data_IF_382097808795
#
_entry.id   IF_382097808795
#
_cell.length_a   1.000
_cell.length_b   1.000
_cell.length_c   1.000
_cell.angle_alpha   90.00
_cell.angle_beta   90.00
_cell.angle_gamma   90.00
#
_symmetry.space_group_name_H-M   'P 1'
#
loop_
_entity.id
_entity.type
_entity.pdbx_description
1 polymer ?
#
# COMPACT_ATOMS: atom_id res chain seq x y z
N UNK A 1 84.30 57.84 36.89
CA UNK A 1 84.56 57.39 37.90
C UNK A 1 83.10 56.04 38.50
N UNK A 2 83.23 54.79 38.34
CA UNK A 2 82.44 53.88 38.87
C UNK A 2 80.95 54.04 38.79
N UNK A 3 80.42 53.26 37.92
CA UNK A 3 80.47 51.75 38.24
C UNK A 3 78.43 51.72 38.98
N UNK A 4 77.83 51.53 37.96
CA UNK A 4 76.39 49.99 38.42
C UNK A 4 75.29 50.74 39.11
N UNK A 5 74.40 51.21 38.75
CA UNK A 5 73.23 51.14 38.48
C UNK A 5 72.73 49.95 37.38
N UNK A 6 73.03 49.06 37.80
CA UNK A 6 72.43 47.72 37.14
C UNK A 6 71.41 47.26 37.62
N UNK A 7 70.37 47.52 37.54
CA UNK A 7 68.64 46.74 38.22
C UNK A 7 67.61 48.06 37.09
N UNK A 8 67.14 46.76 36.97
CA UNK A 8 65.33 47.27 36.05
C UNK A 8 65.41 47.69 35.23
N UNK A 9 65.79 47.57 34.17
CA UNK A 9 65.70 47.68 32.72
C UNK A 9 65.84 45.60 31.53
N UNK A 10 65.68 44.98 32.41
CA UNK A 10 64.96 43.68 31.90
C UNK A 10 64.25 42.88 32.37
N UNK A 11 63.20 42.61 32.49
CA UNK A 11 61.83 42.02 31.90
C UNK A 11 60.56 42.66 32.24
N UNK A 12 60.21 43.26 31.14
CA UNK A 12 59.23 43.67 30.56
C UNK A 12 58.79 43.32 29.24
N UNK A 13 58.96 41.67 28.34
CA UNK A 13 58.72 41.42 27.13
C UNK A 13 58.57 40.20 27.03
N UNK A 14 57.63 39.83 27.50
CA UNK A 14 56.62 38.47 27.06
C UNK A 14 55.57 37.77 28.48
N UNK A 15 54.90 38.83 28.36
CA UNK A 15 53.48 38.72 29.17
C UNK A 15 52.79 38.00 28.08
N UNK A 16 53.18 36.96 27.54
CA UNK A 16 52.30 36.43 26.12
C UNK A 16 50.72 36.66 26.46
N UNK A 17 50.34 37.06 25.29
CA UNK A 17 48.58 37.24 25.33
C UNK A 17 47.99 36.32 25.67
N UNK A 18 47.05 35.94 27.03
CA UNK A 18 46.28 35.21 27.24
C UNK A 18 44.97 35.04 26.11
N UNK A 19 45.29 33.95 24.86
CA UNK A 19 44.13 34.28 24.01
C UNK A 19 42.44 33.89 24.89
N UNK A 20 41.71 34.86 25.38
CA UNK A 20 40.45 35.39 25.64
C UNK A 20 39.34 34.04 24.64
N UNK A 21 39.03 32.93 25.73
CA UNK A 21 38.12 32.06 25.37
C UNK A 21 36.61 32.42 24.32
N UNK A 22 36.65 32.38 23.19
CA UNK A 22 35.25 32.42 22.91
C UNK A 22 33.87 32.26 23.20
N UNK A 23 32.70 33.17 23.99
CA UNK A 23 31.95 32.46 24.24
C UNK A 23 31.13 31.81 23.33
N UNK A 24 29.91 30.92 23.79
CA UNK A 24 29.41 30.01 22.63
C UNK A 24 30.07 29.11 21.50
N UNK A 25 31.17 29.09 21.54
CA UNK A 25 32.13 27.88 20.62
C UNK A 25 31.61 26.97 20.28
N UNK A 26 31.04 26.40 18.99
CA UNK A 26 29.95 25.44 18.73
C UNK A 26 31.07 24.69 17.67
N UNK A 27 30.80 23.17 17.81
CA UNK A 27 31.35 22.39 17.02
C UNK A 27 31.24 22.87 15.62
N UNK A 28 31.75 22.62 14.28
CA UNK A 28 31.65 23.39 13.18
C UNK A 28 30.91 22.34 12.43
N UNK A 29 29.57 22.68 12.68
CA UNK A 29 28.50 21.62 11.20
C UNK A 29 28.71 21.84 10.22
N UNK A 30 28.51 20.98 9.12
CA UNK A 30 28.57 21.32 7.45
C UNK A 30 27.00 22.59 7.32
N UNK A 31 27.31 23.46 6.79
CA UNK A 31 26.56 24.80 6.51
C UNK A 31 25.61 23.86 5.42
N UNK A 32 23.83 24.32 5.03
CA UNK A 32 23.43 24.34 4.04
C UNK A 32 23.78 24.68 3.12
N UNK A 33 24.82 25.95 2.76
CA UNK A 33 25.31 26.70 1.35
C UNK A 33 26.59 26.00 1.17
N UNK A 34 27.32 24.50 1.64
CA UNK A 34 28.50 24.23 1.31
C UNK A 34 28.35 23.69 0.17
N UNK A 35 29.09 23.64 -0.53
CA UNK A 35 29.21 23.70 -2.04
C UNK A 35 29.68 21.24 -1.96
N UNK A 36 29.71 21.15 -1.42
CA UNK A 36 29.55 19.55 -1.32
C UNK A 36 28.25 19.26 -0.94
N UNK A 37 27.38 19.69 -0.88
CA UNK A 37 26.13 19.18 -0.39
C UNK A 37 25.48 19.05 -1.55
N UNK A 38 24.79 18.13 -2.37
CA UNK A 38 24.24 18.20 -3.94
C UNK A 38 22.89 18.60 -3.61
N UNK A 39 22.18 19.47 -4.54
CA UNK A 39 21.12 20.03 -4.25
C UNK A 39 20.04 19.30 -4.69
N UNK A 40 20.08 18.10 -4.50
CA UNK A 40 18.93 17.08 -4.28
C UNK A 40 18.82 16.92 -2.52
N UNK A 41 19.74 16.78 -1.84
CA UNK A 41 20.38 16.76 -0.48
C UNK A 41 19.61 18.15 0.20
N UNK A 42 19.85 19.67 -0.56
CA UNK A 42 19.83 20.72 -0.60
C UNK A 42 18.18 21.02 0.04
N UNK A 43 17.80 21.06 -1.33
CA UNK A 43 16.36 21.19 -0.86
C UNK A 43 15.34 20.28 -0.10
N UNK A 44 15.66 21.32 0.32
CA UNK A 44 14.08 20.61 1.82
C UNK A 44 12.95 20.83 1.20
N UNK A 45 12.00 19.51 1.22
CA UNK A 45 11.18 18.84 0.57
C UNK A 45 10.19 20.30 0.10
N UNK A 46 10.02 20.30 -1.32
CA UNK A 46 9.83 21.35 -1.81
C UNK A 46 8.32 21.98 -1.18
N UNK A 47 8.51 23.04 -0.45
CA UNK A 47 8.14 23.89 0.37
C UNK A 47 6.60 23.62 -1.18
N UNK A 48 5.60 23.00 -1.04
CA UNK A 48 4.64 23.42 -1.95
C UNK A 48 4.26 24.92 -2.13
N UNK A 49 4.82 25.25 -3.33
CA UNK A 49 4.37 27.11 -4.01
C UNK A 49 2.92 27.26 -3.68
N UNK A 50 2.61 27.94 -2.63
CA UNK A 50 1.43 28.49 -2.22
C UNK A 50 0.59 28.80 -3.85
N UNK A 51 -0.14 27.62 -4.20
CA UNK A 51 -0.66 28.18 -5.77
C UNK A 51 -1.59 29.45 -6.23
N UNK A 52 -1.03 30.37 -6.64
CA UNK A 52 -1.50 31.53 -6.78
C UNK A 52 -3.50 31.38 -6.57
N UNK A 53 -3.61 32.99 -5.67
CA UNK A 53 -5.26 32.53 -5.32
C UNK A 53 -5.93 32.65 -6.64
N UNK A 54 -5.73 33.32 -7.38
CA UNK A 54 -6.63 33.57 -9.06
C UNK A 54 -6.78 32.23 -9.59
N UNK A 55 -5.65 30.86 -9.32
CA UNK A 55 -5.67 29.63 -10.41
C UNK A 55 -6.93 28.84 -10.26
N UNK A 56 -7.98 28.59 -11.02
CA UNK A 56 -9.16 27.50 -10.51
C UNK A 56 -8.37 26.84 -9.81
N UNK A 57 -8.50 26.03 -8.15
CA UNK A 57 -7.85 24.57 -7.44
C UNK A 57 -8.95 23.57 -7.82
N UNK A 58 -8.56 23.32 -8.80
CA UNK A 58 -9.68 21.68 -9.34
C UNK A 58 -9.11 20.86 -7.91
N UNK A 59 -10.41 20.69 -7.30
CA UNK A 59 -10.18 19.95 -5.78
C UNK A 59 -11.21 18.72 -6.93
N UNK A 60 -10.30 17.56 -7.43
CA UNK A 60 -11.08 15.86 -7.72
C UNK A 60 -11.76 15.63 -6.54
N UNK A 61 -13.31 15.97 -6.34
CA UNK A 61 -13.92 15.27 -4.97
C UNK A 61 -14.55 14.04 -5.74
N UNK A 62 -13.91 12.92 -5.26
CA UNK A 62 -14.53 11.47 -6.04
C UNK A 62 -16.15 11.61 -5.63
N UNK A 63 -16.88 11.46 -6.66
CA UNK A 63 -18.59 11.31 -6.88
C UNK A 63 -18.86 9.73 -6.13
N UNK A 64 -19.65 9.87 -5.12
CA UNK A 64 -19.75 8.73 -4.88
C UNK A 64 -20.78 7.88 -5.82
N UNK A 65 -20.54 6.91 -6.30
CA UNK A 65 -20.72 6.00 -7.18
C UNK A 65 -22.60 5.56 -7.25
N UNK A 66 -23.29 5.58 -8.03
CA UNK A 66 -24.63 5.58 -8.42
C UNK A 66 -25.40 4.49 -8.11
N UNK A 67 -24.46 3.17 -7.80
CA UNK A 67 -24.83 2.07 -7.65
C UNK A 67 -25.14 1.68 -6.08
N UNK A 68 -24.65 2.53 -5.04
CA UNK A 68 -24.55 2.40 -3.72
C UNK A 68 -26.11 3.71 -3.68
N UNK A 69 -27.05 2.55 -2.91
CA UNK A 69 -28.36 3.09 -1.99
C UNK A 69 -27.76 3.39 -0.98
N UNK A 70 -26.96 4.07 -0.08
CA UNK A 70 -26.15 4.44 1.02
C UNK A 70 -25.27 3.25 0.86
N UNK A 71 -25.40 2.02 1.19
CA UNK A 71 -24.18 1.31 1.49
C UNK A 71 -24.56 -0.05 0.77
N UNK A 72 -25.99 -0.75 0.22
CA UNK A 72 -26.38 -1.93 -0.69
C UNK A 72 -26.22 -1.33 -2.24
N UNK A 73 -25.40 -2.08 -2.94
CA UNK A 73 -24.90 -2.25 -3.85
C UNK A 73 -26.16 -3.00 -4.75
N UNK A 74 -26.77 -2.39 -5.72
CA UNK A 74 -27.88 -3.24 -6.63
C UNK A 74 -27.45 -3.15 -7.79
N UNK A 75 -25.75 -3.07 -7.91
CA UNK A 75 -25.50 -3.94 -9.23
C UNK A 75 -24.73 -5.15 -8.95
N UNK A 76 -24.80 -5.93 -7.65
CA UNK A 76 -24.23 -7.50 -7.40
C UNK A 76 -25.53 -8.13 -7.87
N UNK A 77 -25.81 -8.80 -9.27
CA UNK A 77 -26.53 -9.62 -9.34
C UNK A 77 -25.94 -11.16 -10.24
N UNK A 78 -26.54 -11.91 -10.10
CA UNK A 78 -25.80 -13.26 -11.16
C UNK A 78 -25.94 -12.41 -12.06
N UNK A 79 -24.90 -13.00 -13.34
CA UNK A 79 -23.50 -14.28 -12.40
C UNK A 79 -22.84 -13.32 -11.76
N UNK A 80 -22.54 -13.37 -10.69
CA UNK A 80 -21.55 -13.32 -9.88
C UNK A 80 -20.34 -12.59 -10.07
N UNK A 81 -19.42 -11.75 -10.22
CA UNK A 81 -18.00 -11.62 -10.75
C UNK A 81 -17.47 -11.78 -9.42
N UNK A 82 -16.69 -12.54 -9.32
CA UNK A 82 -15.17 -12.74 -8.07
C UNK A 82 -14.13 -12.93 -8.81
N UNK A 83 -13.36 -11.66 -7.73
CA UNK A 83 -11.68 -11.41 -7.91
C UNK A 83 -11.21 -12.25 -7.06
N UNK A 84 -10.48 -13.46 -7.80
CA UNK A 84 -9.42 -13.82 -7.03
C UNK A 84 -7.97 -14.03 -6.57
N UNK A 85 -7.93 -14.23 -5.29
CA UNK A 85 -6.53 -14.19 -4.80
C UNK A 85 -5.28 -15.31 -4.81
N UNK A 86 -4.19 -15.60 -4.81
CA UNK A 86 -2.83 -16.52 -4.74
C UNK A 86 -3.59 -16.93 -3.38
N UNK A 87 -3.60 -16.58 -2.61
CA UNK A 87 -3.58 -17.19 -1.23
C UNK A 87 -5.26 -18.08 -1.28
N UNK A 88 -6.00 -17.34 -1.72
CA UNK A 88 -7.39 -18.45 -1.40
C UNK A 88 -7.46 -19.17 -2.86
N UNK A 89 -6.57 -19.39 -3.62
CA UNK A 89 -6.24 -20.43 -4.24
C UNK A 89 -5.66 -21.56 -3.20
N UNK A 90 -4.57 -21.17 -2.89
CA UNK A 90 -3.77 -22.10 -1.92
C UNK A 90 -4.37 -23.06 -0.58
N UNK A 91 -5.20 -21.93 -0.31
CA UNK A 91 -6.10 -22.40 0.77
C UNK A 91 -7.36 -23.24 0.17
N UNK A 92 -7.65 -23.12 -0.70
CA UNK A 92 -8.79 -23.88 -1.60
C UNK A 92 -8.19 -25.05 -1.55
N UNK A 93 -7.12 -25.32 -2.31
CA UNK A 93 -6.48 -26.49 -2.43
C UNK A 93 -6.00 -27.20 -1.45
N UNK A 94 -5.33 -26.69 -0.07
CA UNK A 94 -5.34 -27.42 1.14
C UNK A 94 -6.54 -28.06 1.33
N UNK A 95 -7.76 -27.20 1.60
CA UNK A 95 -8.96 -27.78 1.65
C UNK A 95 -9.77 -28.72 0.65
N UNK A 96 -8.72 -28.72 -0.32
CA UNK A 96 -9.80 -30.12 -1.18
C UNK A 96 -11.02 -29.83 -1.38
N UNK A 97 -11.20 -27.91 -2.29
CA UNK A 97 -12.47 -27.29 -2.23
C UNK A 97 -12.27 -27.29 -3.91
N UNK A 98 -13.15 -27.30 -4.75
CA UNK A 98 -13.00 -26.71 -5.89
C UNK A 98 -13.88 -25.89 -5.90
N UNK A 99 -13.07 -24.66 -6.95
CA UNK A 99 -13.26 -23.45 -6.31
C UNK A 99 -14.58 -23.13 -7.41
N UNK A 100 -14.57 -23.43 -8.12
CA UNK A 100 -16.00 -23.42 -9.11
C UNK A 100 -17.00 -23.55 -8.24
N UNK A 101 -17.43 -24.75 -8.16
CA UNK A 101 -18.12 -25.37 -7.46
C UNK A 101 -18.45 -25.30 -6.05
N UNK A 102 -17.79 -24.69 -5.09
CA UNK A 102 -17.95 -24.09 -4.00
C UNK A 102 -18.03 -22.41 -4.27
N UNK A 103 -17.71 -22.09 -4.67
CA UNK A 103 -18.64 -20.56 -5.45
C UNK A 103 -19.56 -20.84 -5.25
N UNK A 104 -20.74 -21.43 -6.13
CA UNK A 104 -21.78 -21.26 -6.93
C UNK A 104 -22.95 -22.06 -5.52
N UNK A 105 -21.84 -23.10 -4.52
CA UNK A 105 -22.69 -23.40 -3.69
C UNK A 105 -22.94 -22.65 -2.44
N UNK A 106 -21.92 -21.30 -2.52
CA UNK A 106 -22.04 -20.63 -1.49
C UNK A 106 -22.77 -19.30 -1.93
N UNK A 107 -23.28 -18.93 -3.25
CA UNK A 107 -24.03 -17.80 -3.20
C UNK A 107 -24.97 -18.52 -4.17
N UNK A 108 -25.08 -19.92 -4.16
CA UNK A 108 -26.73 -20.29 -4.81
C UNK A 108 -27.03 -19.49 -6.82
N UNK A 109 -26.13 -19.18 -6.90
CA UNK A 109 -25.91 -18.77 -8.30
C UNK A 109 -24.96 -19.03 -9.27
N UNK A 110 -24.94 -18.63 -10.55
CA UNK A 110 -23.86 -18.81 -11.33
C UNK A 110 -22.67 -17.75 -11.29
N UNK A 111 -21.54 -18.44 -11.05
CA UNK A 111 -20.28 -17.34 -10.23
C UNK A 111 -18.97 -17.47 -11.44
N UNK A 112 -18.53 -16.60 -11.59
CA UNK A 112 -17.43 -16.25 -12.74
C UNK A 112 -16.39 -15.90 -11.35
N UNK A 113 -15.49 -16.79 -12.09
CA UNK A 113 -13.76 -16.64 -11.36
C UNK A 113 -13.21 -15.38 -11.93
N UNK A 114 -12.64 -14.58 -12.18
CA UNK A 114 -11.66 -13.60 -12.30
C UNK A 114 -10.54 -13.45 -11.41
N UNK A 115 -9.09 -13.46 -12.65
CA UNK A 115 -7.75 -13.85 -12.04
C UNK A 115 -7.64 -12.49 -13.00
N UNK A 116 -6.54 -11.64 -12.01
CA UNK A 116 -5.79 -10.45 -12.23
C UNK A 116 -4.53 -10.78 -13.22
N UNK A 117 -3.92 -9.62 -13.92
CA UNK A 117 -2.59 -10.52 -14.75
C UNK A 117 -1.32 -10.27 -13.37
N UNK A 118 -1.00 -9.50 -12.42
CA UNK A 118 -0.46 -9.44 -10.99
C UNK A 118 -0.80 -10.65 -10.14
N UNK A 119 -1.99 -11.12 -10.45
CA UNK A 119 -1.99 -12.61 -9.32
C UNK A 119 -1.57 -13.70 -10.13
N UNK A 120 -1.48 -14.12 -11.06
CA UNK A 120 -1.13 -14.53 -12.30
C UNK A 120 0.45 -14.69 -11.92
N UNK A 121 0.80 -13.59 -12.81
CA UNK A 121 2.70 -13.35 -12.65
C UNK A 121 2.95 -13.54 -10.53
N UNK A 122 2.05 -13.24 -9.90
CA UNK A 122 2.50 -13.74 -8.59
C UNK A 122 2.68 -15.22 -8.55
N UNK A 123 1.74 -16.01 -8.79
CA UNK A 123 1.61 -17.45 -8.32
C UNK A 123 3.16 -18.22 -9.67
N UNK A 124 3.04 -17.64 -10.23
CA UNK A 124 4.32 -17.99 -11.46
C UNK A 124 5.78 -17.64 -10.97
N UNK A 125 5.59 -16.73 -10.11
CA UNK A 125 7.14 -16.29 -9.40
C UNK A 125 6.93 -17.34 -8.02
N UNK A 126 6.08 -17.78 -7.35
CA UNK A 126 6.28 -18.63 -6.52
C UNK A 126 6.13 -20.13 -6.46
N UNK A 127 6.44 -20.47 -7.94
CA UNK A 127 7.56 -21.81 -8.30
C UNK A 127 6.91 -22.67 -8.41
N UNK A 128 7.67 -24.19 -8.52
CA UNK A 128 7.30 -25.54 -9.00
C UNK A 128 6.55 -26.03 -7.34
N UNK A 129 6.19 -25.48 -6.45
CA UNK A 129 5.32 -25.60 -4.89
C UNK A 129 3.90 -25.13 -5.42
N UNK A 130 3.85 -24.39 -6.41
CA UNK A 130 2.53 -24.10 -6.60
C UNK A 130 2.12 -24.48 -8.47
N UNK A 131 2.98 -25.04 -8.45
CA UNK A 131 2.17 -25.77 -9.96
C UNK A 131 0.50 -26.35 -10.01
N UNK A 132 -0.07 -26.78 -9.21
CA UNK A 132 -1.36 -27.39 -8.71
C UNK A 132 -2.18 -25.88 -9.03
N UNK A 133 -1.97 -25.08 -8.14
CA UNK A 133 -2.09 -23.69 -8.20
C UNK A 133 -2.34 -22.43 -9.62
N UNK A 134 -1.55 -22.83 -10.67
CA UNK A 134 -1.02 -22.20 -11.42
C UNK A 134 -1.85 -23.35 -12.76
N UNK A 135 -2.38 -24.59 -12.62
CA UNK A 135 -2.65 -25.18 -13.62
C UNK A 135 -4.29 -24.95 -13.45
N UNK A 136 -5.00 -24.47 -12.20
CA UNK A 136 -6.37 -24.16 -11.66
C UNK A 136 -6.65 -22.73 -12.09
N UNK A 137 -5.33 -22.02 -12.01
CA UNK A 137 -5.63 -20.43 -12.39
C UNK A 137 -5.49 -20.56 -13.97
N UNK A 138 -5.07 -21.58 -14.64
CA UNK A 138 -5.37 -21.50 -15.88
C UNK A 138 -6.11 -22.50 -16.85
N UNK A 139 -7.13 -22.83 -16.15
CA UNK A 139 -8.61 -23.66 -16.26
C UNK A 139 -9.73 -22.41 -17.03
N UNK A 140 -10.08 -22.94 -18.37
CA UNK A 140 -10.64 -22.14 -18.85
C UNK A 140 -12.27 -21.67 -18.35
N UNK A 141 -12.08 -22.18 -17.23
CA UNK A 141 -13.73 -21.36 -16.45
C UNK A 141 -13.17 -20.47 -15.44
N UNK A 142 -11.89 -19.92 -15.47
CA UNK A 142 -11.55 -18.54 -14.85
C UNK A 142 -11.49 -17.37 -15.86
N UNK A 143 -11.97 -16.53 -15.76
CA UNK A 143 -11.47 -15.56 -17.06
C UNK A 143 -10.68 -14.45 -16.35
N UNK A 144 -9.62 -13.80 -17.39
CA UNK A 144 -8.81 -13.17 -17.59
C UNK A 144 -8.62 -11.56 -17.67
N UNK A 145 -8.29 -11.17 -16.17
CA UNK A 145 -8.47 -9.30 -16.14
C UNK A 145 -7.41 -8.80 -16.75
N UNK A 146 -6.73 -7.94 -17.86
CA UNK A 146 -5.52 -7.31 -18.06
C UNK A 146 -5.63 -6.53 -17.10
N UNK A 147 -4.26 -5.87 -16.64
CA UNK A 147 -3.95 -5.15 -15.46
C UNK A 147 -3.19 -3.90 -16.32
N UNK A 148 -3.62 -2.61 -16.28
CA UNK A 148 -2.88 -1.35 -16.59
C UNK A 148 -1.39 -0.91 -16.10
N UNK A 149 -1.25 -1.67 -15.30
CA UNK A 149 0.12 -1.44 -14.10
C UNK A 149 1.31 -1.71 -14.07
N UNK A 150 2.61 -1.27 -14.18
CA UNK A 150 3.57 -1.78 -14.14
C UNK A 150 4.29 -2.02 -12.63
N UNK A 151 4.28 -3.74 -12.51
CA UNK A 151 4.92 -4.39 -11.59
C UNK A 151 4.83 -4.08 -9.73
N UNK A 152 3.14 -3.72 -9.89
CA UNK A 152 2.62 -3.49 -8.60
C UNK A 152 2.43 -4.72 -7.88
N UNK A 153 2.32 -4.45 -6.60
CA UNK A 153 1.65 -5.58 -5.65
C UNK A 153 0.56 -5.99 -6.44
N UNK A 154 0.03 -7.39 -6.35
CA UNK A 154 -1.28 -7.28 -6.56
C UNK A 154 -2.44 -7.14 -5.53
N UNK A 155 -2.31 -7.33 -4.41
CA UNK A 155 -3.11 -6.53 -3.30
C UNK A 155 -3.71 -5.36 -4.03
N UNK A 156 -2.69 -4.44 -4.37
CA UNK A 156 -2.81 -2.90 -4.76
C UNK A 156 -3.66 -2.80 -5.81
N UNK A 157 -3.41 -3.42 -6.53
CA UNK A 157 -4.37 -3.68 -7.70
C UNK A 157 -5.70 -4.34 -7.85
N UNK A 158 -5.49 -5.31 -6.75
CA UNK A 158 -7.62 -5.90 -6.29
C UNK A 158 -8.14 -4.83 -5.48
N UNK A 159 -7.62 -3.73 -4.76
CA UNK A 159 -8.19 -3.00 -3.71
C UNK A 159 -8.43 -1.68 -5.05
N UNK A 160 -7.69 -1.04 -5.84
CA UNK A 160 -7.70 -0.23 -6.97
C UNK A 160 -9.05 -0.75 -8.07
N UNK A 161 -8.89 -1.77 -8.07
CA UNK A 161 -9.79 -2.34 -9.55
C UNK A 161 -11.44 -1.91 -8.37
N UNK A 162 -11.95 -2.69 -7.35
CA UNK A 162 -12.66 -2.65 -6.44
C UNK A 162 -13.28 -1.54 -5.92
N UNK A 163 -12.38 -1.02 -5.88
CA UNK A 163 -12.89 0.89 -5.69
C UNK A 163 -13.72 1.20 -6.72
N UNK A 164 -13.04 1.61 -7.85
CA UNK A 164 -13.45 2.02 -9.22
C UNK A 164 -14.94 1.49 -9.57
N UNK A 165 -14.54 -0.12 -9.87
CA UNK A 165 -15.41 -1.00 -9.75
C UNK A 165 -16.31 -1.35 -8.89
N UNK A 166 -17.23 -1.33 -8.28
CA UNK A 166 -18.14 -1.77 -7.16
C UNK A 166 -18.72 -2.90 -7.92
N UNK A 167 -18.41 -3.93 -8.85
CA UNK A 167 -19.32 -4.95 -9.45
C UNK A 167 -18.52 -6.76 -8.89
N UNK A 168 -17.54 -6.41 -8.09
CA UNK A 168 -16.87 -7.74 -8.06
C UNK A 168 -17.47 -7.77 -5.93
N UNK A 169 -17.20 -9.18 -6.20
CA UNK A 169 -16.76 -9.88 -4.98
C UNK A 169 -14.95 -9.97 -5.02
N UNK A 170 -14.41 -10.04 -3.84
CA UNK A 170 -13.35 -10.13 -3.28
C UNK A 170 -13.14 -11.64 -2.88
N UNK A 171 -12.15 -12.58 -3.61
CA UNK A 171 -12.11 -14.11 -2.89
C UNK A 171 -11.17 -14.07 -2.19
N UNK A 172 -10.35 -13.60 -0.46
CA UNK A 172 -9.16 -13.34 -0.14
C UNK A 172 -9.29 -14.42 1.35
N UNK A 173 -8.64 -14.40 2.08
CA UNK A 173 -8.17 -15.17 2.95
C UNK A 173 -7.34 -14.12 4.21
N UNK A 174 -6.64 -13.56 3.47
CA UNK A 174 -5.78 -12.23 4.34
C UNK A 174 -6.30 -11.16 4.55
N UNK A 175 -5.85 -11.29 5.93
CA UNK A 175 -6.33 -10.19 7.18
C UNK A 175 -5.75 -8.82 7.16
N UNK A 176 -5.48 -8.20 6.09
CA UNK A 176 -4.79 -7.00 6.03
C UNK A 176 -5.81 -6.96 4.65
N UNK A 177 -5.32 -7.03 3.44
CA UNK A 177 -6.41 -7.40 2.36
C UNK A 177 -7.72 -7.41 2.68
N UNK A 178 -7.99 -7.74 3.94
CA UNK A 178 -9.42 -7.52 4.41
C UNK A 178 -9.99 -6.32 5.11
N UNK A 179 -8.87 -6.06 5.87
CA UNK A 179 -8.85 -4.62 6.80
C UNK A 179 -9.01 -3.74 5.67
N UNK A 180 -8.32 -3.59 4.53
CA UNK A 180 -8.55 -2.44 3.39
C UNK A 180 -9.69 -2.90 3.08
N UNK A 181 -10.19 -3.50 2.43
CA UNK A 181 -11.40 -3.88 1.67
C UNK A 181 -12.78 -3.37 2.37
N UNK A 182 -12.30 -3.78 4.10
CA UNK A 182 -13.77 -3.29 5.14
C UNK A 182 -13.77 -2.00 4.83
N UNK A 183 -13.01 -0.75 4.66
CA UNK A 183 -12.73 0.36 4.46
C UNK A 183 -13.97 0.79 3.15
N UNK A 184 -14.33 -0.21 2.48
CA UNK A 184 -14.87 0.06 0.90
C UNK A 184 -16.39 -0.19 1.07
N UNK A 185 -17.36 0.50 1.46
CA UNK A 185 -18.70 0.33 1.63
C UNK A 185 -19.03 -0.25 0.13
N UNK A 186 -19.83 -1.72 0.23
CA UNK A 186 -20.72 -1.76 -1.16
C UNK A 186 -20.38 -3.50 -1.81
N UNK A 187 -18.94 -3.80 -1.14
CA UNK A 187 -17.81 -4.64 -1.99
C UNK A 187 -18.11 -6.24 -0.56
N UNK A 188 -18.76 -7.26 -1.01
CA UNK A 188 -18.66 -8.34 -0.40
C UNK A 188 -17.25 -9.00 -0.69
N UNK A 189 -16.90 -9.32 0.68
CA UNK A 189 -15.60 -10.22 0.69
C UNK A 189 -15.65 -12.18 1.11
N UNK A 190 -15.64 -12.90 0.08
CA UNK A 190 -15.46 -14.10 -0.10
C UNK A 190 -14.54 -15.03 0.90
N UNK A 191 -14.20 -15.76 1.83
CA UNK A 191 -13.49 -16.17 2.50
C UNK A 191 -13.51 -17.95 2.93
N UNK A 192 -12.50 -18.38 3.18
CA UNK A 192 -12.66 -19.82 3.20
C UNK A 192 -12.72 -20.03 5.17
N UNK A 193 -13.87 -20.75 5.66
CA UNK A 193 -14.21 -21.31 6.86
C UNK A 193 -14.44 -22.69 7.20
N UNK A 194 -13.81 -23.26 8.78
CA UNK A 194 -14.79 -24.81 8.16
C UNK A 194 -15.00 -25.79 6.91
N UNK A 195 -13.89 -25.84 6.07
CA UNK A 195 -13.78 -26.07 4.68
C UNK A 195 -14.98 -25.95 3.66
N UNK A 196 -15.47 -24.74 4.10
CA UNK A 196 -16.67 -24.32 3.36
C UNK A 196 -16.62 -22.43 2.78
N UNK A 197 -16.90 -21.95 1.86
CA UNK A 197 -16.71 -20.69 1.62
C UNK A 197 -18.01 -20.17 1.94
N UNK A 198 -17.17 -18.69 2.79
CA UNK A 198 -18.26 -18.09 3.79
C UNK A 198 -18.28 -16.41 3.06
N UNK A 199 -19.38 -15.93 3.23
CA UNK A 199 -19.16 -14.64 2.35
C UNK A 199 -19.26 -13.92 3.55
N UNK A 200 -18.89 -12.40 3.41
CA UNK A 200 -18.85 -11.22 4.52
C UNK A 200 -20.15 -9.93 3.69
N UNK A 201 -20.81 -9.05 4.20
CA UNK A 201 -20.81 -8.03 4.02
C UNK A 201 -22.18 -8.54 2.47
N UNK A 202 -22.34 -9.13 2.69
CA UNK A 202 -23.71 -10.18 1.50
C UNK A 202 -25.08 -9.32 1.93
N UNK A 203 -25.52 -8.18 1.08
CA UNK A 203 -27.08 -7.78 1.79
C UNK A 203 -28.06 -8.73 2.07
N UNK A 204 -27.54 -9.71 1.04
CA UNK A 204 -29.12 -10.92 0.57
C UNK A 204 -28.41 -11.89 1.27
N UNK A 205 -27.69 -12.18 2.03
CA UNK A 205 -27.00 -13.27 2.99
C UNK A 205 -27.77 -14.63 3.42
N UNK A 206 -27.83 -15.48 2.91
CA UNK A 206 -29.07 -16.63 2.67
C UNK A 206 -28.14 -17.93 3.82
N UNK A 207 -26.72 -17.66 4.26
CA UNK A 207 -25.88 -18.41 4.44
C UNK A 207 -24.94 -18.30 5.22
N UNK A 208 -24.97 -17.13 5.92
CA UNK A 208 -23.78 -16.78 7.19
C UNK A 208 -23.87 -17.25 8.29
N UNK A 209 -23.40 -17.87 9.25
CA UNK A 209 -23.66 -18.42 10.43
C UNK A 209 -23.87 -16.72 11.59
N UNK A 210 -24.73 -16.88 11.49
CA UNK A 210 -24.72 -15.29 12.51
C UNK A 210 -24.13 -15.78 13.70
N UNK A 211 -23.47 -15.35 14.40
CA UNK A 211 -22.64 -15.17 16.01
C UNK A 211 -22.98 -14.13 16.27
#
# INVERSE_FOLDING_TARGET
>A
MYITQLHLRWHLSSIGKHKTKQFAAMKRMISLKDHRIKEKDRAKTIQKKKKDPSKLKEREVQKHPSCLFFQYNTQLGPPYHILVDTNFINFSIKAKLDIVQSMMDCLYAKCIPYITDCVMAEIEKLGMKYRVALRIAKDPRFERLPCTHKGTYADDCLVQRVTQHKCYILATVDRDLKRRVRKIPGVPIMYISNHRYNIERMPDDYGAPRF
#
